data_IF_790299403450
#
_entry.id   IF_790299403450
#
_cell.length_a   1.000
_cell.length_b   1.000
_cell.length_c   1.000
_cell.angle_alpha   90.00
_cell.angle_beta   90.00
_cell.angle_gamma   90.00
#
_symmetry.space_group_name_H-M   'P 1'
#
loop_
_entity.id
_entity.type
_entity.pdbx_description
1 polymer ?
#
# COMPACT_ATOMS: atom_id res chain seq x y z
N UNK A 1 2.33 -28.73 -0.20
CA UNK A 1 1.42 -27.36 -1.07
C UNK A 1 0.50 -27.18 -0.04
N UNK A 2 0.25 -25.51 0.51
CA UNK A 2 -0.21 -25.21 0.93
C UNK A 2 -1.72 -24.67 0.32
N UNK A 3 -1.64 -24.21 -0.71
CA UNK A 3 -3.06 -23.29 -1.45
C UNK A 3 -3.25 -24.88 -2.44
N UNK A 4 -4.57 -24.71 -2.37
CA UNK A 4 -5.42 -25.93 -3.03
C UNK A 4 -6.71 -25.11 -4.10
N UNK A 5 -7.24 -25.25 -4.77
CA UNK A 5 -8.08 -24.79 -5.39
C UNK A 5 -9.27 -25.39 -5.24
N UNK A 6 -10.88 -25.22 -4.67
CA UNK A 6 -12.06 -25.40 -4.28
C UNK A 6 -12.35 -25.32 -5.48
N UNK A 7 -13.88 -26.13 -6.37
CA UNK A 7 -14.38 -25.59 -7.21
C UNK A 7 -15.76 -25.21 -6.88
N UNK A 8 -16.23 -25.35 -5.65
CA UNK A 8 -16.97 -23.64 -5.09
C UNK A 8 -16.68 -22.17 -4.41
N UNK A 9 -15.63 -22.86 -3.86
CA UNK A 9 -14.49 -21.91 -3.20
C UNK A 9 -13.60 -20.70 -3.54
N UNK A 10 -13.10 -21.56 -4.89
CA UNK A 10 -11.65 -20.99 -5.36
C UNK A 10 -10.39 -20.89 -4.63
N UNK A 11 -9.21 -20.56 -4.16
CA UNK A 11 -8.14 -20.83 -3.75
C UNK A 11 -8.31 -20.97 -2.16
N UNK A 12 -8.44 -21.76 -1.43
CA UNK A 12 -8.25 -22.10 -0.30
C UNK A 12 -6.90 -22.37 0.45
N UNK A 13 -6.40 -21.40 1.49
CA UNK A 13 -5.04 -22.06 2.36
C UNK A 13 -5.44 -23.60 2.82
N UNK A 14 -4.85 -24.34 3.00
CA UNK A 14 -4.82 -25.42 4.22
C UNK A 14 -3.56 -25.13 5.20
N UNK A 15 -2.96 -24.36 5.73
CA UNK A 15 -1.46 -24.33 6.63
C UNK A 15 -1.88 -25.00 7.76
N UNK A 16 -3.23 -24.40 7.98
CA UNK A 16 -3.54 -25.16 10.08
C UNK A 16 -4.38 -25.81 9.83
N UNK A 17 -4.75 -26.63 8.85
CA UNK A 17 -6.36 -27.34 9.05
C UNK A 17 -6.21 -28.16 10.48
N UNK A 18 -5.26 -28.77 10.83
CA UNK A 18 -4.89 -29.46 11.52
C UNK A 18 -4.90 -29.15 12.88
N UNK A 19 -5.02 -27.57 12.98
CA UNK A 19 -5.23 -27.10 14.25
C UNK A 19 -6.90 -26.47 14.47
N UNK A 20 -6.90 -26.03 13.59
CA UNK A 20 -8.33 -25.56 13.48
C UNK A 20 -9.65 -26.04 12.93
N UNK A 21 -9.04 -26.90 12.23
CA UNK A 21 -10.32 -27.96 11.51
C UNK A 21 -10.50 -27.27 9.57
N UNK A 22 -11.45 -28.26 9.39
CA UNK A 22 -11.75 -27.73 7.96
C UNK A 22 -12.39 -25.92 7.80
N UNK A 23 -11.60 -24.98 7.99
CA UNK A 23 -12.35 -23.52 7.96
C UNK A 23 -11.78 -22.94 6.23
N UNK A 24 -12.91 -23.17 5.20
CA UNK A 24 -12.88 -22.49 4.40
C UNK A 24 -12.94 -20.42 4.62
N UNK A 25 -11.16 -20.63 5.20
CA UNK A 25 -11.48 -19.09 4.52
C UNK A 25 -11.10 -19.36 3.38
N UNK A 26 -12.15 -18.85 2.62
CA UNK A 26 -11.87 -18.44 1.55
C UNK A 26 -11.39 -16.96 1.50
N UNK A 27 -10.08 -17.17 0.74
CA UNK A 27 -9.33 -15.85 0.42
C UNK A 27 -10.13 -14.55 -0.47
N UNK A 28 -11.47 -14.39 0.28
CA UNK A 28 -11.78 -13.27 0.03
C UNK A 28 -11.46 -11.45 -0.15
N UNK A 29 -10.49 -11.55 -1.07
CA UNK A 29 -10.37 -10.34 -1.31
C UNK A 29 -11.12 -9.72 -2.30
N UNK A 30 -12.18 -10.17 -2.17
CA UNK A 30 -13.21 -9.71 -3.29
C UNK A 30 -13.32 -8.41 -2.97
N UNK A 31 -13.49 -7.55 -2.01
CA UNK A 31 -13.87 -6.41 -1.80
C UNK A 31 -12.98 -5.61 -1.30
N UNK A 32 -11.41 -6.45 -0.93
CA UNK A 32 -10.89 -5.77 0.08
C UNK A 32 -9.80 -4.34 -0.91
N UNK A 33 -10.03 -3.41 -0.17
CA UNK A 33 -9.07 -2.25 -0.86
C UNK A 33 -8.30 -1.71 0.25
N UNK A 34 -7.78 -1.45 0.28
CA UNK A 34 -6.44 -0.93 1.46
C UNK A 34 -6.72 0.54 1.14
N UNK A 35 -7.09 1.86 2.04
CA UNK A 35 -7.35 2.32 2.28
C UNK A 35 -6.10 3.45 1.85
N UNK A 36 -4.99 3.50 1.83
CA UNK A 36 -3.37 3.81 1.33
C UNK A 36 -2.74 2.47 0.92
N UNK A 37 -1.92 2.78 -0.36
CA UNK A 37 -1.11 1.61 -0.62
C UNK A 37 0.11 1.99 0.15
N UNK A 38 0.78 1.48 -0.02
CA UNK A 38 2.34 0.94 0.47
C UNK A 38 3.23 1.43 -0.44
N UNK A 39 3.61 2.00 -0.19
CA UNK A 39 4.87 2.42 -0.96
C UNK A 39 6.51 2.78 -0.17
N UNK A 40 7.59 2.10 -1.13
CA UNK A 40 8.71 2.24 -0.50
C UNK A 40 9.71 3.15 -1.54
N UNK A 41 10.48 4.05 -1.36
CA UNK A 41 11.20 4.46 -1.92
C UNK A 41 12.24 3.51 -2.19
N UNK A 42 13.16 3.72 -4.01
CA UNK A 42 14.50 3.22 -4.17
C UNK A 42 15.44 3.09 -2.93
N UNK A 43 16.20 1.61 -2.56
CA UNK A 43 17.08 1.25 -2.27
C UNK A 43 17.93 2.56 -2.61
N UNK A 44 19.09 2.84 -1.75
CA UNK A 44 19.40 2.52 -0.07
C UNK A 44 18.25 3.43 0.81
N UNK A 45 16.85 4.38 0.06
CA UNK A 45 16.57 5.14 0.72
C UNK A 45 15.19 4.64 2.13
N UNK A 46 15.67 5.37 3.13
CA UNK A 46 14.37 4.46 4.13
C UNK A 46 13.33 5.29 4.04
N UNK A 47 12.15 4.52 3.64
CA UNK A 47 10.88 5.13 3.87
C UNK A 47 10.41 4.48 5.17
N UNK A 48 9.01 5.56 5.61
CA UNK A 48 8.25 5.19 6.57
C UNK A 48 7.30 5.47 6.25
N UNK A 49 5.97 4.96 6.88
CA UNK A 49 4.57 5.11 7.23
C UNK A 49 4.10 6.93 7.36
N UNK A 50 4.79 7.39 7.78
CA UNK A 50 4.14 8.77 7.74
C UNK A 50 4.92 9.77 6.32
N UNK A 51 5.94 9.18 5.89
CA UNK A 51 6.70 9.84 4.59
C UNK A 51 5.28 9.43 2.96
N UNK A 52 5.12 8.25 3.51
CA UNK A 52 4.10 7.85 2.58
C UNK A 52 2.81 8.87 2.53
N UNK A 53 2.55 8.64 4.17
CA UNK A 53 0.95 9.68 4.25
C UNK A 53 1.49 10.86 3.65
N UNK A 54 2.39 11.87 4.02
CA UNK A 54 2.65 12.86 3.00
C UNK A 54 2.42 12.70 1.85
N UNK A 55 2.80 11.95 1.50
CA UNK A 55 2.87 11.44 -0.26
C UNK A 55 1.06 11.78 -0.91
N UNK A 56 0.72 11.20 -0.28
CA UNK A 56 -0.58 10.34 -0.04
C UNK A 56 -1.69 11.73 0.13
N UNK A 57 -1.33 12.52 0.82
CA UNK A 57 -2.11 13.49 1.37
C UNK A 57 -1.41 15.02 0.42
N UNK A 58 -0.28 14.88 -0.33
CA UNK A 58 -0.51 15.65 -1.31
C UNK A 58 0.80 16.94 -0.27
N UNK A 59 1.08 16.46 0.79
CA UNK A 59 2.27 17.20 1.91
C UNK A 59 3.59 17.69 1.22
N UNK A 60 3.83 18.48 0.48
CA UNK A 60 5.15 18.32 0.12
C UNK A 60 6.05 18.20 1.31
N UNK A 61 5.86 19.67 1.94
CA UNK A 61 6.33 20.39 3.14
C UNK A 61 7.10 19.18 4.31
N UNK A 62 6.10 18.67 4.72
CA UNK A 62 6.43 17.39 5.66
C UNK A 62 7.02 16.20 4.67
N UNK A 63 6.57 15.87 3.77
CA UNK A 63 7.14 15.09 3.07
C UNK A 63 8.71 15.44 3.26
N UNK A 64 9.57 16.45 2.41
CA UNK A 64 11.01 16.82 2.43
C UNK A 64 11.45 16.93 3.76
N UNK A 65 10.51 17.48 4.93
CA UNK A 65 11.44 17.44 6.32
C UNK A 65 11.38 15.94 6.90
N UNK A 66 10.58 15.52 6.31
CA UNK A 66 10.57 13.87 7.12
C UNK A 66 11.46 13.02 6.35
N UNK A 67 11.87 13.02 4.79
CA UNK A 67 13.14 12.45 4.44
C UNK A 67 14.02 12.92 4.24
N UNK A 68 13.86 13.85 4.43
CA UNK A 68 15.63 14.29 4.54
C UNK A 68 16.54 13.87 6.13
N UNK A 69 15.58 13.98 7.12
CA UNK A 69 15.27 13.26 8.75
C UNK A 69 15.97 12.20 8.64
N UNK A 70 15.12 11.22 7.63
CA UNK A 70 15.25 9.87 7.59
C UNK A 70 16.58 9.51 6.63
N UNK A 71 16.95 10.27 5.45
CA UNK A 71 17.84 10.34 4.61
C UNK A 71 18.87 11.42 4.47
N UNK A 72 20.02 11.34 6.00
CA UNK A 72 21.05 12.36 5.79
C UNK A 72 22.04 12.19 4.82
N UNK A 73 22.08 13.78 4.19
CA UNK A 73 22.60 13.30 3.21
C UNK A 73 22.40 13.73 1.56
N UNK A 74 20.79 13.40 1.49
CA UNK A 74 20.28 13.79 0.31
C UNK A 74 19.60 15.33 0.20
N UNK A 75 19.33 15.65 -1.15
CA UNK A 75 19.48 17.22 -1.01
C UNK A 75 17.69 17.28 -1.44
N UNK A 76 17.44 18.44 -1.12
CA UNK A 76 16.27 19.12 -1.20
C UNK A 76 15.06 18.93 -3.10
N UNK A 77 16.45 18.53 -3.75
CA UNK A 77 15.70 18.31 -5.44
C UNK A 77 15.16 17.02 -5.26
N UNK A 78 16.43 16.43 -4.61
CA UNK A 78 16.02 14.59 -4.79
C UNK A 78 14.86 14.10 -4.40
N UNK A 79 14.72 15.04 -2.81
CA UNK A 79 13.30 14.78 -1.79
C UNK A 79 11.88 15.24 -2.82
N UNK A 80 12.09 16.19 -3.68
CA UNK A 80 10.80 16.84 -4.55
C UNK A 80 10.95 16.02 -5.19
N UNK A 81 12.08 15.07 -6.26
CA UNK A 81 11.81 14.55 -7.48
C UNK A 81 11.05 12.89 -6.83
N UNK A 82 11.68 12.24 -5.42
CA UNK A 82 10.64 11.52 -4.94
C UNK A 82 9.37 11.34 -4.64
N UNK A 83 9.14 12.78 -3.84
CA UNK A 83 7.51 13.02 -3.87
C UNK A 83 7.04 13.02 -5.14
N UNK A 84 7.58 13.37 -6.09
CA UNK A 84 7.13 13.77 -7.53
C UNK A 84 6.35 12.35 -7.88
N UNK A 85 8.24 11.06 -7.52
CA UNK A 85 7.69 9.72 -8.52
C UNK A 85 6.29 8.89 -7.34
N UNK A 86 6.41 9.45 -6.01
CA UNK A 86 5.32 8.69 -5.67
C UNK A 86 4.11 9.18 -5.99
N UNK A 87 3.66 10.17 -5.97
CA UNK A 87 2.04 11.50 -6.04
C UNK A 87 2.18 10.17 -7.67
N UNK A 88 2.93 10.26 -8.28
CA UNK A 88 2.77 9.93 -10.26
C UNK A 88 1.95 8.27 -9.72
N UNK A 89 2.46 7.72 -9.32
CA UNK A 89 2.49 5.93 -8.79
C UNK A 89 0.90 6.13 -8.39
N UNK A 90 0.84 6.84 -7.07
CA UNK A 90 -0.24 6.85 -6.63
C UNK A 90 -1.54 7.25 -7.28
N UNK A 91 -1.54 8.68 -8.31
CA UNK A 91 -2.64 9.16 -9.16
C UNK A 91 -2.68 8.33 -10.19
N UNK A 92 -1.84 6.87 -10.66
CA UNK A 92 -1.91 6.28 -11.48
C UNK A 92 -2.46 4.52 -10.99
N UNK A 93 -2.79 4.71 -9.71
CA UNK A 93 -3.55 3.60 -9.41
C UNK A 93 -4.86 3.99 -9.32
N UNK A 94 -5.59 3.29 -9.64
CA UNK A 94 -7.31 3.06 -10.10
C UNK A 94 -7.91 3.61 -8.91
N UNK A 95 -8.57 4.37 -8.84
CA UNK A 95 -9.66 4.98 -7.70
C UNK A 95 -9.98 3.82 -6.80
N UNK A 96 -10.16 3.74 -5.80
CA UNK A 96 -11.17 3.26 -4.71
C UNK A 96 -12.81 3.79 -5.44
N UNK A 97 -13.62 2.29 -6.25
CA UNK A 97 -14.61 2.50 -7.04
C UNK A 97 -15.64 2.94 -5.92
N UNK A 98 -15.60 2.79 -4.50
CA UNK A 98 -16.35 3.89 -3.53
C UNK A 98 -16.14 5.26 -2.59
N UNK A 99 -15.23 5.61 -3.48
CA UNK A 99 -14.51 7.13 -2.73
C UNK A 99 -15.52 8.31 -3.26
N UNK A 100 -16.68 7.89 -4.45
CA UNK A 100 -17.52 8.64 -4.65
C UNK A 100 -18.31 8.74 -3.61
N UNK A 101 -18.60 9.88 -3.29
CA UNK A 101 -19.54 10.20 -1.91
C UNK A 101 -20.37 10.78 -2.67
N UNK A 102 -21.53 9.93 -2.58
CA UNK A 102 -22.96 10.89 -3.41
C UNK A 102 -22.85 12.06 -3.03
N UNK A 103 -23.04 12.86 -4.20
CA UNK A 103 -23.71 13.62 -3.89
C UNK A 103 -25.18 14.45 -3.32
N UNK A 104 -24.88 14.69 -2.01
CA UNK A 104 -26.54 15.05 -1.68
C UNK A 104 -26.70 16.75 -1.23
#
# INVERSE_FOLDING_TARGET
MFLFHDIIHGFSCRKDEAQWGKFYRGLDWGTWTPERIYLELPHPKVSTKTLIDCAHDGNLSGFVKEHRRLNPGLSLTEAREDFARLRRIIERSPPDPHSLKPET
#
